data_IF_549363491573
#
_entry.id   IF_549363491573
#
_cell.length_a   1.000
_cell.length_b   1.000
_cell.length_c   1.000
_cell.angle_alpha   90.00
_cell.angle_beta   90.00
_cell.angle_gamma   90.00
#
_symmetry.space_group_name_H-M   'P 1'
#
loop_
_entity.id
_entity.type
_entity.pdbx_description
1 polymer ?
#
# COMPACT_ATOMS: atom_id res chain seq x y z
N UNK A 1 -7.23 -2.57 -16.03
CA UNK A 1 -7.50 -1.86 -15.10
C UNK A 1 -8.08 -2.53 -13.74
N UNK A 2 -6.87 -2.27 -12.79
CA UNK A 2 -7.05 -2.67 -11.91
C UNK A 2 -8.00 -1.61 -10.68
N UNK A 3 -9.22 -2.10 -10.96
CA UNK A 3 -10.04 -1.87 -10.22
C UNK A 3 -9.65 -1.57 -8.55
N UNK A 4 -10.00 -0.74 -7.39
CA UNK A 4 -9.83 -1.42 -6.58
C UNK A 4 -9.97 -2.34 -5.57
N UNK A 5 -11.00 -3.45 -6.50
CA UNK A 5 -10.78 -4.80 -5.87
C UNK A 5 -9.35 -5.39 -6.64
N UNK A 6 -9.39 -5.40 -7.45
CA UNK A 6 -8.50 -6.07 -8.42
C UNK A 6 -6.45 -6.24 -7.77
N UNK A 7 -6.47 -4.45 -6.98
CA UNK A 7 -5.45 -4.06 -6.36
C UNK A 7 -4.55 -5.13 -5.13
N UNK A 8 -6.10 -5.51 -4.46
CA UNK A 8 -5.47 -6.85 -3.51
C UNK A 8 -5.14 -8.31 -4.45
N UNK A 9 -6.05 -8.28 -5.05
CA UNK A 9 -5.93 -9.94 -5.70
C UNK A 9 -4.83 -9.52 -6.05
N UNK A 10 -3.61 -8.82 -6.60
CA UNK A 10 -2.09 -8.95 -7.26
C UNK A 10 -1.76 -8.72 -6.45
N UNK A 11 -1.74 -7.82 -5.08
CA UNK A 11 -1.18 -7.91 -4.07
C UNK A 11 -0.22 -8.54 -3.30
N UNK A 12 -1.23 -10.00 -2.94
CA UNK A 12 -1.21 -11.10 -2.05
C UNK A 12 -0.48 -12.53 -2.09
N UNK A 13 -0.64 -12.19 -4.64
CA UNK A 13 0.75 -12.91 -4.97
C UNK A 13 1.97 -12.89 -4.86
N UNK A 14 1.84 -10.87 -4.89
CA UNK A 14 3.33 -10.71 -5.32
C UNK A 14 3.82 -10.55 -3.84
N UNK A 15 3.12 -10.44 -3.21
CA UNK A 15 3.91 -10.88 -1.17
C UNK A 15 4.23 -12.28 -0.73
N UNK A 16 3.55 -13.73 -1.46
CA UNK A 16 3.62 -14.51 -1.64
C UNK A 16 5.12 -15.11 -2.48
N UNK A 17 5.17 -14.41 -3.62
CA UNK A 17 6.70 -14.13 -4.15
C UNK A 17 7.91 -14.09 -3.72
N UNK A 18 7.45 -12.94 -2.21
CA UNK A 18 8.69 -12.91 -1.55
C UNK A 18 9.17 -13.67 -0.43
N UNK A 19 8.15 -14.64 -0.06
CA UNK A 19 8.04 -15.78 0.87
C UNK A 19 9.18 -17.03 0.30
N UNK A 20 8.70 -17.10 -0.87
CA UNK A 20 9.29 -18.62 -1.92
C UNK A 20 10.89 -18.12 -2.33
N UNK A 21 11.65 -17.83 -1.62
CA UNK A 21 12.84 -17.14 -2.19
C UNK A 21 13.23 -18.53 -1.65
N UNK A 22 14.27 -19.14 -2.85
CA UNK A 22 14.55 -20.77 -2.99
C UNK A 22 15.75 -20.57 -2.36
N UNK A 23 16.17 -20.49 -1.31
CA UNK A 23 17.82 -20.86 -0.70
C UNK A 23 17.47 -20.49 0.85
N UNK A 24 16.64 -20.87 1.57
CA UNK A 24 16.53 -20.90 3.40
C UNK A 24 15.76 -22.05 3.81
N UNK A 25 16.35 -22.44 4.53
CA UNK A 25 15.62 -24.15 5.42
C UNK A 25 14.81 -22.88 6.30
N UNK A 26 14.67 -21.75 6.65
CA UNK A 26 14.27 -20.90 7.46
C UNK A 26 13.02 -20.55 7.12
N UNK A 27 11.70 -21.02 8.15
CA UNK A 27 10.48 -20.14 7.83
C UNK A 27 10.45 -18.72 7.92
N UNK A 28 10.62 -18.05 6.81
CA UNK A 28 10.34 -16.55 6.61
C UNK A 28 9.25 -16.18 7.28
N UNK A 29 9.04 -14.84 7.94
CA UNK A 29 7.99 -14.43 8.33
C UNK A 29 7.73 -12.96 7.64
N UNK A 30 7.03 -12.74 6.64
CA UNK A 30 7.52 -11.22 6.15
C UNK A 30 6.11 -10.44 6.59
N UNK A 31 6.46 -8.93 6.91
CA UNK A 31 5.63 -8.03 8.06
C UNK A 31 5.33 -6.87 6.92
N UNK A 32 3.88 -6.51 6.42
CA UNK A 32 3.49 -6.00 5.91
C UNK A 32 2.93 -5.04 6.81
N UNK A 33 4.04 -3.53 6.40
CA UNK A 33 3.36 -2.18 7.24
C UNK A 33 2.39 -1.18 6.58
N UNK A 34 1.50 -1.53 6.96
CA UNK A 34 0.17 -0.02 6.97
C UNK A 34 0.47 0.52 7.62
N UNK A 35 0.00 2.15 7.02
CA UNK A 35 0.22 3.44 7.68
C UNK A 35 -1.59 3.39 7.97
N UNK A 36 -2.15 3.45 8.85
CA UNK A 36 -3.87 3.30 8.89
C UNK A 36 -4.31 2.36 7.96
N UNK A 37 -4.04 0.84 8.33
CA UNK A 37 -4.59 -0.12 8.06
C UNK A 37 -6.24 -0.69 8.87
N UNK A 38 -6.28 0.41 9.87
CA UNK A 38 -7.98 0.09 10.33
C UNK A 38 -8.75 1.09 9.93
N UNK A 39 -8.34 1.81 8.92
CA UNK A 39 -9.13 2.93 8.12
C UNK A 39 -9.78 2.81 7.30
N UNK A 40 -9.39 1.74 6.03
CA UNK A 40 -9.33 1.03 4.75
C UNK A 40 -8.91 -0.06 4.29
N UNK A 41 -7.88 0.12 4.15
CA UNK A 41 -6.77 -0.50 3.24
C UNK A 41 -7.05 -2.23 3.93
N UNK A 42 -7.40 -2.42 5.44
CA UNK A 42 -7.30 -3.55 5.81
C UNK A 42 -8.28 -4.13 5.66
N UNK A 43 -9.23 -4.17 5.29
CA UNK A 43 -10.60 -4.48 4.98
C UNK A 43 -10.78 -5.19 2.76
N UNK A 44 -10.26 -4.54 2.16
CA UNK A 44 -10.12 -5.35 1.08
C UNK A 44 -8.94 -6.08 1.16
N UNK A 45 -7.62 -6.23 1.87
CA UNK A 45 -7.02 -7.08 2.12
C UNK A 45 -7.44 -8.74 2.94
N UNK A 46 -8.74 -8.41 3.88
CA UNK A 46 -8.71 -9.48 4.30
C UNK A 46 -10.10 -9.58 3.82
N UNK A 47 -11.07 -9.10 3.01
CA UNK A 47 -11.44 -9.48 2.23
C UNK A 47 -11.23 -10.58 0.76
N UNK A 48 -10.06 -10.08 0.62
CA UNK A 48 -9.21 -10.77 -0.29
C UNK A 48 -8.64 -12.40 0.33
N UNK A 49 -8.33 -12.39 1.34
CA UNK A 49 -7.76 -13.48 1.95
C UNK A 49 -8.97 -14.63 2.31
N UNK A 50 -9.91 -14.09 2.69
CA UNK A 50 -11.14 -14.76 2.66
C UNK A 50 -11.52 -15.13 1.47
N UNK A 51 -11.82 -14.45 0.32
CA UNK A 51 -11.73 -15.24 -0.81
C UNK A 51 -11.23 -16.28 -1.32
N UNK A 52 -9.83 -16.12 -1.51
CA UNK A 52 -9.07 -16.89 -1.36
C UNK A 52 -8.87 -17.90 -0.67
N UNK A 53 -9.73 -18.24 0.16
CA UNK A 53 -9.84 -19.68 1.58
C UNK A 53 -8.15 -20.05 1.85
N UNK A 54 -8.15 -18.72 2.68
CA UNK A 54 -6.15 -18.86 2.82
C UNK A 54 -6.55 -19.59 4.76
N UNK A 55 -5.91 -20.40 5.05
CA UNK A 55 -6.32 -21.23 6.08
C UNK A 55 -5.44 -20.09 7.14
N UNK A 56 -5.89 -20.25 8.55
CA UNK A 56 -4.95 -19.80 9.38
C UNK A 56 -4.95 -17.82 9.77
N UNK A 57 -6.15 -17.35 8.82
CA UNK A 57 -6.14 -15.66 9.23
C UNK A 57 -6.66 -15.38 10.64
N UNK A 58 -5.88 -15.22 11.64
CA UNK A 58 -6.07 -14.52 12.40
C UNK A 58 -6.30 -13.12 12.79
N UNK A 59 -7.13 -12.30 12.96
CA UNK A 59 -7.09 -10.99 13.92
C UNK A 59 -7.27 -10.53 15.10
N UNK A 60 -6.69 -9.50 14.95
CA UNK A 60 -6.58 -8.59 15.79
C UNK A 60 -7.61 -7.36 15.80
N UNK A 61 -8.84 -7.37 16.63
CA UNK A 61 -9.61 -6.15 16.83
C UNK A 61 -10.15 -5.50 17.51
N UNK A 62 -10.16 -4.24 17.63
CA UNK A 62 -11.00 -3.27 18.88
C UNK A 62 -11.89 -2.70 17.90
N UNK A 63 -13.39 -3.05 19.14
CA UNK A 63 -14.13 -2.75 18.03
C UNK A 63 -14.24 -3.09 16.73
N UNK A 64 -15.04 -2.55 16.09
CA UNK A 64 -15.01 -2.65 14.34
C UNK A 64 -14.06 -2.40 13.43
N UNK A 65 -12.73 -2.13 14.23
CA UNK A 65 -11.74 -1.26 13.77
C UNK A 65 -10.24 -2.95 14.10
N UNK A 66 -10.10 -3.38 12.46
CA UNK A 66 -8.95 -4.21 12.50
C UNK A 66 -7.65 -3.55 12.48
N UNK A 67 -6.71 -3.97 13.61
CA UNK A 67 -5.80 -3.77 14.04
C UNK A 67 -4.31 -4.41 13.55
N UNK A 68 -4.32 -5.75 13.15
CA UNK A 68 -3.78 -6.61 12.79
C UNK A 68 -4.37 -7.56 12.90
N UNK A 69 -3.86 -8.33 11.45
CA UNK A 69 -3.94 -9.64 11.02
C UNK A 69 -2.82 -10.46 10.72
N UNK A 70 -2.90 -12.01 10.99
CA UNK A 70 -1.72 -13.08 10.05
C UNK A 70 -2.49 -13.87 9.29
N UNK A 71 -1.66 -14.41 8.19
CA UNK A 71 -1.86 -15.24 7.57
C UNK A 71 -1.13 -16.22 7.03
N UNK A 72 -0.88 -17.44 7.49
CA UNK A 72 0.81 -18.43 6.74
C UNK A 72 1.52 -17.50 7.67
N UNK A 73 2.73 -16.93 6.25
CA UNK A 73 3.90 -16.68 6.91
C UNK A 73 3.95 -14.57 6.86
N UNK A 74 2.79 -14.46 6.58
CA UNK A 74 2.03 -13.55 5.95
C UNK A 74 1.89 -12.20 7.63
N UNK A 75 2.56 -10.96 8.24
CA UNK A 75 2.00 -10.64 9.23
C UNK A 75 1.52 -9.42 8.60
N UNK A 76 0.19 -8.66 8.93
CA UNK A 76 -0.31 -7.40 8.46
C UNK A 76 -0.04 -6.60 9.79
N UNK A 77 0.22 -5.17 10.36
CA UNK A 77 0.23 -3.96 11.58
C UNK A 77 0.04 -2.73 10.31
N UNK A 78 -0.45 -2.22 11.73
CA UNK A 78 -0.83 -0.82 11.38
C UNK A 78 0.19 -0.17 12.07
N UNK A 79 1.33 0.69 11.36
CA UNK A 79 2.03 1.53 12.20
C UNK A 79 1.22 2.67 12.77
N UNK A 80 0.45 3.00 12.49
CA UNK A 80 -0.74 4.36 13.33
C UNK A 80 -0.88 3.67 14.50
N UNK A 81 -0.41 2.57 14.97
CA UNK A 81 -0.62 2.30 16.42
C UNK A 81 0.49 2.53 17.00
N UNK A 82 1.65 2.48 16.49
CA UNK A 82 2.71 2.73 17.23
C UNK A 82 3.57 4.39 17.06
N UNK A 83 2.69 4.84 15.53
CA UNK A 83 3.06 6.08 15.47
C UNK A 83 1.94 7.43 15.11
N UNK A 84 1.43 7.18 16.07
CA UNK A 84 0.13 8.46 16.21
C UNK A 84 0.15 9.81 15.24
N UNK A 85 0.54 9.25 14.04
CA UNK A 85 0.79 10.69 13.39
C UNK A 85 0.35 10.54 12.14
N UNK A 86 0.44 11.44 11.78
CA UNK A 86 0.34 11.14 9.44
C UNK A 86 1.21 11.35 9.37
N UNK A 87 1.41 10.61 7.89
CA UNK A 87 2.45 9.83 7.57
C UNK A 87 3.60 11.52 6.85
N UNK A 88 2.67 12.99 6.66
CA UNK A 88 3.43 13.84 6.27
C UNK A 88 4.61 14.62 7.20
N UNK A 89 4.00 14.17 8.40
CA UNK A 89 4.42 14.17 9.58
C UNK A 89 6.10 13.69 9.65
N UNK A 90 6.25 12.76 9.16
CA UNK A 90 7.44 11.84 9.25
C UNK A 90 8.66 12.36 9.17
N UNK A 91 8.78 13.16 7.98
CA UNK A 91 9.88 14.27 7.97
C UNK A 91 10.50 15.18 8.40
N UNK A 92 9.41 15.93 9.15
CA UNK A 92 10.31 16.87 10.35
C UNK A 92 10.27 16.39 11.72
N UNK A 93 9.29 15.28 12.17
CA UNK A 93 9.37 14.49 13.07
C UNK A 93 10.65 13.60 13.64
N UNK A 94 11.26 13.33 12.29
CA UNK A 94 12.49 12.45 12.18
C UNK A 94 13.45 12.88 12.06
N UNK A 95 13.68 14.20 11.19
CA UNK A 95 14.35 14.69 10.77
C UNK A 95 14.70 13.88 9.38
N UNK A 96 14.29 13.21 8.32
CA UNK A 96 14.15 12.84 7.44
C UNK A 96 14.60 13.56 6.53
N UNK A 97 15.35 12.95 5.31
CA UNK A 97 15.90 13.63 4.55
C UNK A 97 14.66 14.04 3.57
N UNK A 98 14.05 12.93 3.12
CA UNK A 98 12.57 13.45 2.17
C UNK A 98 11.46 14.21 3.07
N UNK A 99 11.40 15.41 2.38
CA UNK A 99 10.93 16.32 2.81
C UNK A 99 9.77 16.38 2.23
N UNK A 100 8.99 15.90 1.95
CA UNK A 100 7.79 15.41 0.95
C UNK A 100 7.11 14.16 1.14
N UNK A 101 5.74 14.03 1.65
CA UNK A 101 5.37 12.74 0.84
C UNK A 101 4.79 12.53 -0.49
N UNK A 102 5.32 11.32 -1.04
CA UNK A 102 4.92 11.38 -2.50
C UNK A 102 3.77 11.75 -3.11
N UNK A 103 3.33 12.11 -4.25
CA UNK A 103 2.12 12.11 -4.56
C UNK A 103 1.56 11.60 -5.91
N UNK A 104 0.36 11.53 -5.63
CA UNK A 104 -0.26 10.38 -6.54
C UNK A 104 -1.23 11.50 -7.51
N UNK A 105 -0.74 11.22 -8.78
CA UNK A 105 -0.86 11.45 -10.21
C UNK A 105 -2.71 11.00 -10.60
N UNK A 106 -3.45 11.38 -9.62
CA UNK A 106 -4.92 10.85 -9.61
C UNK A 106 -5.82 11.51 -10.95
N UNK A 107 -4.93 12.73 -11.92
CA UNK A 107 -5.72 13.14 -13.20
C UNK A 107 -5.07 12.20 -14.22
N UNK A 108 -3.69 11.73 -13.70
CA UNK A 108 -3.07 10.87 -14.98
C UNK A 108 -3.80 9.41 -14.76
N UNK A 109 -4.11 9.15 -13.46
CA UNK A 109 -4.83 7.55 -13.01
C UNK A 109 -6.16 7.26 -13.76
N UNK A 110 -5.90 7.30 -15.51
CA UNK A 110 -7.25 7.00 -16.32
C UNK A 110 -6.79 5.77 -16.52
N UNK A 111 -7.83 4.68 -17.56
CA UNK A 111 -8.10 3.69 -17.82
C UNK A 111 -6.75 3.59 -18.91
N UNK A 112 -6.53 4.42 -19.94
CA UNK A 112 -5.58 4.63 -21.05
C UNK A 112 -4.33 4.63 -20.54
N UNK A 113 -4.54 5.07 -19.58
CA UNK A 113 -2.91 5.72 -18.79
C UNK A 113 -2.24 3.80 -17.78
N UNK A 114 -3.19 2.96 -17.24
CA UNK A 114 -3.18 2.29 -16.75
C UNK A 114 -1.77 0.73 -16.92
N UNK A 115 -1.38 0.99 -18.40
CA UNK A 115 0.03 0.03 -18.50
C UNK A 115 1.41 1.49 -18.78
N UNK A 116 0.92 2.87 -18.65
CA UNK A 116 1.88 3.66 -18.33
C UNK A 116 3.05 3.32 -17.73
N UNK A 117 4.16 3.13 -18.19
CA UNK A 117 5.53 2.87 -17.67
C UNK A 117 6.57 4.26 -17.99
N UNK A 118 7.17 5.09 -16.88
CA UNK A 118 7.72 5.97 -17.63
C UNK A 118 7.92 6.69 -16.25
N UNK A 119 8.70 7.85 -16.56
CA UNK A 119 8.65 9.02 -15.52
C UNK A 119 7.13 9.70 -15.16
N UNK A 120 6.91 10.15 -13.57
CA UNK A 120 5.54 10.59 -12.94
C UNK A 120 5.57 11.83 -13.90
N UNK A 121 4.23 12.05 -14.59
CA UNK A 121 4.27 13.63 -14.98
C UNK A 121 4.09 14.66 -14.49
N UNK A 122 4.65 15.49 -14.67
CA UNK A 122 4.93 17.02 -14.02
C UNK A 122 3.65 17.56 -13.67
N UNK A 123 3.58 17.81 -12.65
CA UNK A 123 2.04 18.39 -12.23
C UNK A 123 1.84 19.92 -11.23
N UNK A 124 1.65 20.64 -11.81
CA UNK A 124 0.83 22.28 -11.10
C UNK A 124 0.81 21.99 -9.68
N UNK A 125 1.02 22.93 -8.96
CA UNK A 125 0.47 23.12 -7.60
C UNK A 125 -0.55 22.72 -6.97
N UNK A 126 -1.53 22.84 -7.98
CA UNK A 126 -2.93 22.13 -7.84
C UNK A 126 -3.19 20.71 -7.81
N UNK A 127 -2.35 20.32 -8.51
CA UNK A 127 -2.42 18.63 -9.14
C UNK A 127 -2.33 18.56 -10.42
N UNK A 128 -2.98 19.31 -11.28
CA UNK A 128 -3.47 19.07 -12.60
C UNK A 128 -2.22 19.19 -13.31
N UNK A 129 -1.70 18.33 -14.70
CA UNK A 129 -1.13 18.43 -15.60
C UNK A 129 -0.53 19.68 -15.90
N UNK A 130 0.90 20.01 -15.75
CA UNK A 130 1.28 21.26 -15.93
C UNK A 130 0.98 21.60 -17.77
N UNK A 131 0.23 22.31 -17.95
CA UNK A 131 0.42 22.76 -19.59
C UNK A 131 2.12 22.74 -20.15
N UNK A 132 2.11 21.98 -21.29
CA UNK A 132 3.33 22.62 -22.19
C UNK A 132 3.37 23.64 -22.69
N UNK A 133 4.44 24.21 -21.82
CA UNK A 133 3.88 25.63 -22.31
C UNK A 133 5.11 25.64 -23.42
N UNK A 134 3.75 25.86 -25.14
CA UNK A 134 4.44 26.21 -25.91
C UNK A 134 5.40 27.32 -25.90
N UNK A 135 6.65 27.05 -26.46
CA UNK A 135 7.89 28.11 -26.70
C UNK A 135 7.53 28.64 -28.47
N UNK A 136 7.07 29.42 -27.73
CA UNK A 136 6.86 30.36 -29.67
C UNK A 136 8.17 30.76 -29.78
#
# INVERSE_FOLDING_TARGET
MLEGEDCALQFLPDLDDLVDVPDSDEEREIIVVFHNLKGFDGMFVLHELYQQQREGVNQLTVSSKVLSFKSGPLKFIDSLCFLPMPLASFPSTFNLTELKKGFFPHLFNTPDNQQYVGRIPDFDADGMMAKKRTQN
#
